data_IF_860354105582
#
_entry.id   IF_860354105582
#
_cell.length_a   1.000
_cell.length_b   1.000
_cell.length_c   1.000
_cell.angle_alpha   90.00
_cell.angle_beta   90.00
_cell.angle_gamma   90.00
#
_symmetry.space_group_name_H-M   'P 1'
#
loop_
_entity.id
_entity.type
_entity.pdbx_description
1 polymer ?
#
# COMPACT_ATOMS: atom_id res chain seq x y z
N UNK A 1 8.32 8.36 46.60
CA UNK A 1 7.38 7.88 45.35
C UNK A 1 7.71 7.40 44.17
N UNK A 2 7.93 6.07 44.29
CA UNK A 2 8.14 5.17 43.12
C UNK A 2 7.51 5.26 42.56
N UNK A 3 7.58 5.32 41.04
CA UNK A 3 6.31 5.29 39.82
C UNK A 3 6.41 3.81 39.34
N UNK A 4 5.45 2.60 39.86
CA UNK A 4 5.37 1.61 39.50
C UNK A 4 5.33 1.61 37.71
N UNK A 5 5.59 1.14 37.16
CA UNK A 5 5.64 0.75 35.75
C UNK A 5 4.47 -0.41 35.32
N UNK A 6 3.26 -0.16 35.45
CA UNK A 6 2.06 -1.18 35.34
C UNK A 6 2.73 -1.33 33.64
N UNK A 7 3.44 -2.21 33.00
CA UNK A 7 3.40 -2.82 31.63
C UNK A 7 1.95 -2.81 31.61
N UNK A 8 1.21 -2.46 30.10
CA UNK A 8 0.36 -3.16 29.75
C UNK A 8 0.76 -4.80 29.38
N UNK A 9 -0.11 -5.80 29.60
CA UNK A 9 0.36 -6.95 29.00
C UNK A 9 0.18 -7.12 27.70
N UNK A 10 0.59 -7.45 26.86
CA UNK A 10 0.49 -8.17 25.58
C UNK A 10 -0.71 -8.37 25.77
N UNK A 11 -1.24 -7.53 24.79
CA UNK A 11 -2.70 -7.87 23.82
C UNK A 11 -2.55 -9.43 23.24
N UNK A 12 -4.05 -9.70 23.21
CA UNK A 12 -3.47 -11.40 22.71
C UNK A 12 -3.52 -11.35 21.17
N UNK A 13 -2.54 -12.08 20.91
CA UNK A 13 -2.00 -12.03 19.86
C UNK A 13 -2.67 -12.81 19.17
N UNK A 14 -4.08 -12.83 18.69
CA UNK A 14 -4.58 -13.51 17.79
C UNK A 14 -3.73 -13.75 16.62
N UNK A 15 -3.52 -15.09 16.63
CA UNK A 15 -2.69 -15.79 15.89
C UNK A 15 -3.60 -15.98 14.07
N UNK A 16 -3.56 -14.87 13.56
CA UNK A 16 -4.08 -14.61 12.29
C UNK A 16 -3.29 -15.63 11.38
N UNK A 17 -4.16 -16.59 11.14
CA UNK A 17 -4.48 -17.15 9.82
C UNK A 17 -3.90 -16.35 8.63
N UNK A 18 -3.33 -16.37 7.60
CA UNK A 18 -3.37 -15.28 6.66
C UNK A 18 -4.44 -15.00 5.74
N UNK A 19 -5.16 -16.37 5.89
CA UNK A 19 -6.88 -16.24 5.43
C UNK A 19 -7.70 -15.50 5.75
N UNK A 20 -7.47 -14.14 5.06
CA UNK A 20 -8.50 -13.49 5.27
C UNK A 20 -10.23 -13.58 4.88
N UNK A 21 -10.95 -13.94 5.69
CA UNK A 21 -12.17 -14.23 5.73
C UNK A 21 -12.96 -13.64 4.33
N UNK A 22 -12.80 -12.85 3.36
CA UNK A 22 -12.99 -12.18 2.11
C UNK A 22 -12.12 -13.11 1.04
N UNK A 23 -11.54 -13.40 1.48
CA UNK A 23 -11.26 -14.71 0.22
C UNK A 23 -11.81 -15.48 -0.11
N UNK A 24 -12.62 -16.18 1.32
CA UNK A 24 -13.46 -17.67 0.97
C UNK A 24 -14.86 -17.05 0.85
N UNK A 25 -15.15 -16.09 1.23
CA UNK A 25 -16.89 -15.76 1.02
C UNK A 25 -17.52 -15.72 -0.08
N UNK A 26 -16.39 -15.50 -0.99
CA UNK A 26 -17.15 -15.38 -2.53
C UNK A 26 -17.82 -14.10 -2.83
N UNK A 27 -17.92 -13.14 -1.98
CA UNK A 27 -18.14 -11.64 -2.15
C UNK A 27 -16.89 -10.94 -3.06
N UNK A 28 -17.21 -10.59 -3.86
CA UNK A 28 -16.35 -9.63 -4.76
C UNK A 28 -15.98 -8.19 -4.06
N UNK A 29 -14.75 -7.73 -4.03
CA UNK A 29 -14.44 -6.64 -3.08
C UNK A 29 -15.40 -5.22 -4.64
N UNK A 30 -16.08 -4.85 -3.70
CA UNK A 30 -16.92 -3.91 -4.30
C UNK A 30 -15.65 -2.63 -4.61
N UNK A 31 -14.86 -2.81 -6.02
CA UNK A 31 -14.05 -1.48 -6.51
C UNK A 31 -15.10 -0.24 -6.32
N UNK A 32 -14.90 0.56 -5.77
CA UNK A 32 -15.70 1.85 -5.34
C UNK A 32 -14.52 3.08 -6.21
N UNK A 33 -15.41 2.94 -7.79
CA UNK A 33 -14.66 3.74 -8.75
C UNK A 33 -15.50 5.15 -8.98
N UNK A 34 -16.08 5.28 -7.60
CA UNK A 34 -16.99 6.29 -7.28
C UNK A 34 -16.70 6.97 -6.46
N UNK A 35 -16.02 8.15 -6.30
CA UNK A 35 -15.58 9.27 -4.89
C UNK A 35 -16.36 8.89 -3.69
N UNK A 36 -15.71 8.69 -2.58
CA UNK A 36 -16.70 8.36 -1.44
C UNK A 36 -17.37 9.19 -0.87
N UNK A 37 -18.96 9.01 -0.42
CA UNK A 37 -19.79 9.73 0.48
C UNK A 37 -19.09 10.63 1.01
N UNK A 38 -19.51 12.09 1.14
CA UNK A 38 -19.13 12.67 2.69
C UNK A 38 -19.32 12.03 3.55
N UNK A 39 -18.61 12.54 4.79
CA UNK A 39 -19.09 12.10 6.09
C UNK A 39 -19.80 13.39 6.99
N UNK A 40 -21.00 12.85 7.22
CA UNK A 40 -22.65 13.43 8.41
C UNK A 40 -22.10 13.24 9.23
N UNK A 41 -22.12 13.90 10.39
CA UNK A 41 -22.17 13.40 11.90
C UNK A 41 -22.48 14.12 12.48
N UNK A 42 -23.56 14.19 13.39
CA UNK A 42 -23.84 14.84 14.64
C UNK A 42 -23.25 16.06 15.29
N UNK A 43 -22.46 17.21 15.60
CA UNK A 43 -22.00 18.15 16.01
C UNK A 43 -22.72 17.73 17.81
N UNK A 44 -23.61 17.51 17.81
CA UNK A 44 -23.79 17.47 19.68
C UNK A 44 -23.65 16.17 20.25
N UNK A 45 -23.10 15.19 18.95
CA UNK A 45 -22.34 14.01 19.52
C UNK A 45 -20.89 13.42 19.87
N UNK A 46 -20.41 13.99 20.79
CA UNK A 46 -18.57 14.16 21.19
C UNK A 46 -18.39 12.84 20.49
N UNK A 47 -19.12 11.35 20.40
CA UNK A 47 -18.48 10.27 20.05
C UNK A 47 -18.73 9.92 18.12
N UNK A 48 -19.77 10.49 17.75
CA UNK A 48 -19.73 10.60 16.20
C UNK A 48 -19.11 11.48 15.90
N UNK A 49 -18.66 12.98 16.70
CA UNK A 49 -17.64 13.58 15.87
C UNK A 49 -16.17 12.91 15.85
N UNK A 50 -15.63 11.79 17.17
CA UNK A 50 -14.65 11.44 17.14
C UNK A 50 -14.33 9.80 15.94
N UNK A 51 -15.79 9.36 15.59
CA UNK A 51 -15.55 8.25 14.15
C UNK A 51 -15.68 9.05 13.04
N UNK A 52 -16.52 10.26 13.08
CA UNK A 52 -15.91 11.02 12.18
C UNK A 52 -14.45 11.30 11.32
N UNK A 53 -14.13 11.79 12.60
CA UNK A 53 -12.33 12.21 12.21
C UNK A 53 -11.29 10.91 12.14
N UNK A 54 -12.10 9.88 13.12
CA UNK A 54 -11.11 8.44 12.45
C UNK A 54 -11.67 8.05 11.45
N UNK A 55 -12.81 8.13 10.98
CA UNK A 55 -13.31 7.32 9.13
C UNK A 55 -12.31 8.55 8.45
N UNK A 56 -12.46 9.82 8.21
CA UNK A 56 -11.13 10.42 7.55
C UNK A 56 -9.89 10.12 7.38
N UNK A 57 -9.17 9.94 8.63
CA UNK A 57 -7.79 9.03 8.85
C UNK A 57 -7.19 8.27 8.43
N UNK A 58 -8.78 7.29 8.38
CA UNK A 58 -8.43 6.04 7.61
C UNK A 58 -8.80 5.78 6.49
N UNK A 59 -9.53 7.19 5.34
CA UNK A 59 -9.35 7.26 4.08
C UNK A 59 -8.23 7.71 3.58
N UNK A 60 -7.51 8.63 4.44
CA UNK A 60 -6.64 9.47 4.32
C UNK A 60 -5.36 8.31 3.83
N UNK A 61 -5.38 7.51 5.10
CA UNK A 61 -4.28 6.51 5.03
C UNK A 61 -4.42 5.05 4.05
N UNK A 62 -5.59 5.42 3.70
CA UNK A 62 -5.85 4.22 2.62
C UNK A 62 -5.29 4.69 1.41
N UNK A 63 -5.49 6.09 0.65
CA UNK A 63 -4.69 6.83 0.03
C UNK A 63 -3.67 6.97 0.30
N UNK A 64 -2.81 7.29 0.99
CA UNK A 64 -1.59 7.21 0.70
C UNK A 64 -0.53 5.92 0.35
N UNK A 65 -1.28 4.61 1.45
CA UNK A 65 -1.16 3.58 0.61
C UNK A 65 -0.48 3.28 -0.72
N UNK A 66 -2.23 3.60 -1.39
CA UNK A 66 -1.87 3.31 -3.12
C UNK A 66 -1.73 4.07 -3.38
N UNK A 67 -1.33 5.25 -2.99
CA UNK A 67 -0.39 6.72 -3.69
C UNK A 67 1.37 5.60 -4.12
N UNK A 68 1.77 5.52 -2.72
CA UNK A 68 2.87 4.64 -2.55
C UNK A 68 3.15 3.31 -3.72
N UNK A 69 1.79 3.14 -3.52
CA UNK A 69 2.38 1.42 -4.23
C UNK A 69 2.04 1.88 -5.51
N UNK A 70 1.43 2.94 -6.17
CA UNK A 70 1.18 3.74 -7.57
C UNK A 70 3.08 4.05 -7.89
N UNK A 71 3.65 4.50 -6.80
CA UNK A 71 5.10 5.22 -6.96
C UNK A 71 5.94 3.97 -7.34
N UNK A 72 5.76 3.17 -6.16
CA UNK A 72 6.58 1.59 -6.43
C UNK A 72 6.32 0.92 -8.06
N UNK A 73 4.99 0.74 -8.43
CA UNK A 73 4.98 0.69 -9.56
C UNK A 73 5.12 1.23 -11.05
N UNK A 74 5.61 2.67 -10.72
CA UNK A 74 6.08 3.36 -11.53
C UNK A 74 7.28 3.45 -11.56
N UNK A 75 8.17 3.21 -10.41
CA UNK A 75 9.80 3.11 -10.26
C UNK A 75 9.99 1.60 -10.57
N UNK A 76 9.38 0.83 -10.85
CA UNK A 76 10.11 -0.87 -11.14
C UNK A 76 9.77 -0.67 -12.88
N UNK A 77 8.43 -0.02 -13.43
CA UNK A 77 8.70 0.16 -15.04
C UNK A 77 9.76 1.21 -15.28
N UNK A 78 10.27 1.95 -14.79
CA UNK A 78 11.12 2.92 -15.35
C UNK A 78 12.07 2.04 -15.35
N UNK A 79 12.72 1.46 -13.90
CA UNK A 79 14.31 -0.02 -13.81
C UNK A 79 13.94 -0.70 -15.05
N UNK A 80 13.13 -1.28 -15.30
CA UNK A 80 12.73 -2.55 -15.74
C UNK A 80 13.36 -1.70 -17.42
N UNK A 81 12.58 -0.33 -17.76
CA UNK A 81 13.06 0.35 -18.99
C UNK A 81 14.82 0.28 -19.22
N UNK A 82 15.27 1.00 -17.86
CA UNK A 82 16.48 1.56 -18.27
C UNK A 82 17.42 -0.24 -18.38
N UNK A 83 17.03 -1.44 -18.00
CA UNK A 83 18.11 -2.19 -17.85
C UNK A 83 17.65 -3.07 -19.40
N UNK A 84 16.59 -2.80 -19.93
CA UNK A 84 16.22 -2.72 -21.63
C UNK A 84 17.22 -2.14 -22.47
N UNK A 85 17.44 -1.11 -22.46
CA UNK A 85 18.11 0.13 -22.84
C UNK A 85 19.36 -0.47 -22.49
N UNK A 86 20.16 -0.82 -21.61
CA UNK A 86 21.60 -0.95 -21.29
C UNK A 86 21.60 -2.65 -21.55
N UNK A 87 21.00 -3.36 -21.76
CA UNK A 87 21.08 -5.10 -22.66
C UNK A 87 21.03 -4.88 -23.87
N UNK A 88 20.16 -4.15 -23.88
CA UNK A 88 20.37 -3.41 -26.15
C UNK A 88 21.64 -3.13 -26.53
N UNK A 89 21.96 -2.43 -25.72
CA UNK A 89 23.39 -1.34 -25.79
C UNK A 89 24.57 -2.32 -25.66
N UNK A 90 24.62 -3.10 -24.31
CA UNK A 90 25.58 -4.31 -24.59
C UNK A 90 25.63 -5.14 -25.57
N UNK A 91 24.47 -5.65 -26.02
CA UNK A 91 24.41 -6.72 -26.88
C UNK A 91 25.06 -6.03 -28.50
N UNK A 92 24.65 -4.71 -28.81
CA UNK A 92 24.85 -3.85 -29.89
C UNK A 92 26.34 -3.84 -30.13
N UNK A 93 27.32 -3.58 -28.99
CA UNK A 93 28.68 -3.61 -28.76
C UNK A 93 29.17 -5.01 -28.57
N UNK A 94 28.68 -5.73 -28.07
CA UNK A 94 29.37 -7.23 -28.33
C UNK A 94 29.47 -7.73 -29.81
N UNK A 95 28.14 -7.27 -30.37
CA UNK A 95 28.28 -7.65 -31.76
C UNK A 95 28.81 -6.95 -32.69
N UNK A 96 29.52 -5.90 -32.19
CA UNK A 96 30.63 -4.89 -33.00
C UNK A 96 31.74 -5.45 -33.13
N UNK A 97 31.84 -5.96 -31.58
CA UNK A 97 33.55 -6.17 -31.52
C UNK A 97 33.65 -7.97 -31.61
N UNK A 98 32.68 -8.82 -32.09
CA UNK A 98 32.88 -9.77 -32.49
C UNK A 98 32.95 -9.76 -33.97
N UNK A 99 32.43 -8.68 -34.98
CA UNK A 99 31.99 -8.88 -35.84
C UNK A 99 33.56 -8.11 -36.14
N UNK A 100 34.39 -7.18 -35.28
CA UNK A 100 35.52 -6.62 -35.67
C UNK A 100 36.70 -7.61 -35.15
N UNK A 101 36.94 -8.82 -34.77
CA UNK A 101 37.71 -9.69 -34.24
C UNK A 101 37.86 -10.65 -35.05
N UNK A 102 36.73 -10.62 -36.48
CA UNK A 102 37.57 -11.73 -38.03
C UNK A 102 37.96 -10.63 -38.83
#
# INVERSE_FOLDING_TARGET
MVRTKSSPGASPRNGRSTTRPSSISGVKPRNRDKPLPPIVYDSADPVAAKRARNTEAARKSRARKVEVQEQMERRIAELEKELQKSRQSEAYWRSIAEANAL
#
